data_IF_895200777115
#
_entry.id   IF_895200777115
#
_cell.length_a   1.000
_cell.length_b   1.000
_cell.length_c   1.000
_cell.angle_alpha   90.00
_cell.angle_beta   90.00
_cell.angle_gamma   90.00
#
_symmetry.space_group_name_H-M   'P 1'
#
loop_
_entity.id
_entity.type
_entity.pdbx_description
1 polymer ?
#
# COMPACT_ATOMS: atom_id res chain seq x y z
N UNK A 1 -17.15 4.71 2.57
CA UNK A 1 -15.58 4.00 2.50
C UNK A 1 -15.71 2.97 1.65
N UNK A 2 -14.25 2.71 0.93
CA UNK A 2 -14.20 2.12 -0.36
C UNK A 2 -12.98 0.83 0.24
N UNK A 3 -12.96 -0.07 -0.26
CA UNK A 3 -11.37 -1.06 -0.09
C UNK A 3 -10.85 -0.99 -1.09
N UNK A 4 -9.56 -0.87 -0.55
CA UNK A 4 -8.26 -1.11 -1.19
C UNK A 4 -7.62 -2.43 -0.42
N UNK A 5 -6.76 -3.46 -1.82
CA UNK A 5 -5.99 -4.41 -1.19
C UNK A 5 -5.00 -3.88 -1.86
N UNK A 6 -3.68 -4.05 -1.09
CA UNK A 6 -2.27 -4.35 -1.17
C UNK A 6 -1.63 -5.82 -1.25
N UNK A 7 -0.98 -5.87 -2.76
CA UNK A 7 -0.16 -7.40 -2.27
C UNK A 7 0.90 -7.11 -3.31
N UNK A 8 1.68 -8.02 -3.27
CA UNK A 8 3.27 -8.16 -4.43
C UNK A 8 2.32 -9.00 -5.67
N UNK A 9 2.56 -8.76 -6.85
CA UNK A 9 2.51 -9.33 -8.10
C UNK A 9 3.49 -10.41 -8.71
N UNK A 10 4.29 -10.12 -8.32
CA UNK A 10 6.02 -10.55 -8.80
C UNK A 10 6.93 -10.12 -7.59
N UNK A 11 7.89 -10.32 -7.86
CA UNK A 11 9.39 -10.19 -7.07
C UNK A 11 9.53 -8.86 -7.63
N UNK A 12 9.10 -7.82 -8.74
CA UNK A 12 9.25 -6.92 -8.86
C UNK A 12 8.04 -5.65 -9.01
N UNK A 13 6.95 -6.36 -8.98
CA UNK A 13 5.27 -5.60 -9.07
C UNK A 13 4.94 -5.73 -7.60
N UNK A 14 4.37 -4.50 -7.29
CA UNK A 14 3.74 -4.13 -5.96
C UNK A 14 2.49 -3.25 -6.73
N UNK A 15 1.13 -3.76 -5.71
CA UNK A 15 -0.02 -3.70 -6.58
C UNK A 15 -1.21 -3.22 -5.64
N UNK A 16 -2.11 -2.42 -5.94
CA UNK A 16 -2.94 -1.61 -5.48
C UNK A 16 -4.47 -1.98 -5.98
N UNK A 17 -5.43 -2.86 -5.38
CA UNK A 17 -6.64 -3.26 -5.87
C UNK A 17 -8.02 -2.80 -5.55
N UNK A 18 -8.86 -2.48 -6.00
CA UNK A 18 -10.58 -2.14 -5.56
C UNK A 18 -10.49 -0.89 -6.11
N UNK A 19 -11.18 -0.15 -5.29
CA UNK A 19 -11.89 1.39 -6.15
C UNK A 19 -10.80 2.10 -6.99
N UNK A 20 -9.54 1.83 -6.52
CA UNK A 20 -8.40 2.59 -6.84
C UNK A 20 -7.15 1.47 -7.47
N UNK A 21 -7.05 1.13 -8.98
CA UNK A 21 -6.00 0.68 -9.63
C UNK A 21 -4.84 1.06 -9.95
N UNK A 22 -3.62 0.95 -9.36
CA UNK A 22 -2.55 1.07 -9.66
C UNK A 22 -1.58 -0.15 -9.40
N UNK A 23 -0.58 -0.16 -10.16
CA UNK A 23 0.41 -0.90 -9.88
C UNK A 23 1.72 -0.28 -10.14
N UNK A 24 3.15 -0.65 -9.28
CA UNK A 24 4.26 -0.08 -9.03
C UNK A 24 5.80 -0.81 -9.28
N UNK A 25 5.86 -0.55 -10.02
CA UNK A 25 7.35 -1.49 -10.20
C UNK A 25 8.88 -1.37 -10.41
N UNK A 26 9.11 -2.16 -9.11
CA UNK A 26 9.93 -1.98 -8.30
C UNK A 26 10.91 -2.96 -7.49
N UNK A 27 12.33 -2.68 -8.15
CA UNK A 27 13.07 -3.43 -8.30
C UNK A 27 14.22 -3.02 -7.34
N UNK A 28 14.57 -3.80 -6.11
CA UNK A 28 15.44 -3.73 -4.49
C UNK A 28 15.07 -2.41 -3.81
N UNK A 29 14.13 -1.77 -4.34
CA UNK A 29 13.49 -0.56 -3.20
C UNK A 29 12.64 -0.88 -3.14
N UNK A 30 11.96 -0.40 -1.55
CA UNK A 30 10.63 -0.24 -1.21
C UNK A 30 9.35 0.23 -1.94
N UNK A 31 8.55 -0.27 -2.19
CA UNK A 31 7.43 0.29 -2.65
C UNK A 31 6.58 1.10 -2.03
N UNK A 32 5.99 2.46 -2.27
CA UNK A 32 5.33 3.27 -1.24
C UNK A 32 3.90 3.89 -2.60
N UNK A 33 3.07 3.63 -1.58
CA UNK A 33 1.98 4.32 -1.91
C UNK A 33 1.83 5.19 -0.74
N UNK A 34 1.18 6.42 -1.34
CA UNK A 34 0.63 7.47 -0.54
C UNK A 34 -0.81 7.97 -0.64
N UNK A 35 -1.73 6.82 0.38
CA UNK A 35 -3.25 7.28 0.03
C UNK A 35 -3.20 8.96 1.14
N UNK A 36 -4.44 9.88 0.51
CA UNK A 36 -4.45 10.94 1.21
C UNK A 36 -5.78 11.14 0.97
N UNK A 37 -6.93 12.02 2.02
CA UNK A 37 -8.44 11.93 1.94
C UNK A 37 -8.20 13.40 3.03
N UNK A 38 -9.24 14.20 2.92
CA UNK A 38 -10.00 14.85 4.31
C UNK A 38 -9.44 14.60 5.11
N UNK A 39 -9.82 13.40 5.48
CA UNK A 39 -9.62 12.57 6.94
C UNK A 39 -8.45 11.96 7.39
N UNK A 40 -7.31 12.60 6.67
CA UNK A 40 -5.82 11.99 6.59
C UNK A 40 -4.91 11.40 5.44
N UNK A 41 -3.98 11.09 6.14
CA UNK A 41 -2.89 10.35 4.69
C UNK A 41 -2.45 9.00 5.90
N UNK A 42 -2.13 8.65 5.20
CA UNK A 42 -0.51 7.00 5.26
C UNK A 42 0.37 6.79 4.07
N UNK A 43 0.74 6.22 4.25
CA UNK A 43 2.13 5.59 3.54
C UNK A 43 1.57 3.84 3.34
N UNK A 44 1.66 3.14 2.64
CA UNK A 44 1.78 2.21 2.33
C UNK A 44 2.50 1.92 1.60
N UNK A 45 3.80 0.43 2.74
CA UNK A 45 5.16 0.31 2.18
C UNK A 45 5.05 -0.81 2.04
N UNK A 46 5.86 -1.28 1.00
CA UNK A 46 6.18 -2.63 0.39
C UNK A 46 7.24 -3.00 0.27
N UNK A 47 8.14 -4.51 1.01
CA UNK A 47 9.74 -4.41 0.43
C UNK A 47 9.30 -6.01 -0.20
N UNK A 48 9.97 -6.40 -1.14
CA UNK A 48 10.70 -8.18 -1.81
C UNK A 48 11.31 -8.36 -0.75
N UNK A 49 11.34 -9.11 0.43
CA UNK A 49 12.21 -9.98 0.37
C UNK A 49 13.49 -10.92 -0.17
N UNK A 50 14.63 -11.01 0.78
CA UNK A 50 15.31 -12.28 -0.02
C UNK A 50 15.25 -13.53 0.20
N UNK A 51 14.09 -14.09 0.88
CA UNK A 51 13.43 -15.29 1.07
C UNK A 51 12.21 -15.46 -0.16
N UNK A 52 12.02 -14.42 -0.89
CA UNK A 52 11.17 -14.69 -1.57
C UNK A 52 9.75 -14.59 -1.71
N UNK A 53 9.37 -13.37 -0.89
CA UNK A 53 8.13 -12.92 -0.03
C UNK A 53 7.94 -11.53 0.07
N UNK A 54 7.09 -10.96 0.14
CA UNK A 54 5.96 -9.67 0.12
C UNK A 54 6.01 -9.55 1.73
N UNK A 55 6.79 -8.22 2.61
CA UNK A 55 6.46 -7.68 3.59
C UNK A 55 5.89 -6.81 3.21
N UNK A 56 4.29 -5.99 3.76
CA UNK A 56 3.61 -4.96 3.64
C UNK A 56 3.11 -4.56 5.03
N UNK A 57 3.50 -3.33 5.12
CA UNK A 57 3.12 -2.31 6.37
C UNK A 57 2.27 -0.80 6.02
N UNK A 58 2.24 0.01 7.02
CA UNK A 58 1.71 1.48 6.96
C UNK A 58 2.52 1.84 7.96
N UNK A 59 2.80 3.17 7.61
CA UNK A 59 3.40 4.51 8.08
C UNK A 59 3.25 5.72 7.96
N UNK A 60 3.22 6.41 8.57
CA UNK A 60 3.34 8.31 8.94
C UNK A 60 3.61 9.18 7.43
N UNK A 61 2.84 9.96 6.45
CA UNK A 61 3.38 10.65 5.97
C UNK A 61 4.50 11.62 5.92
N UNK A 62 4.45 12.28 7.13
CA UNK A 62 5.58 13.01 8.07
C UNK A 62 5.51 12.78 9.51
N UNK A 63 6.98 13.85 9.88
CA UNK A 63 6.53 13.34 11.77
C UNK A 63 5.50 14.08 11.96
N UNK A 64 4.96 15.39 12.23
CA UNK A 64 3.62 15.54 12.33
C UNK A 64 2.59 15.30 12.06
N UNK A 65 2.29 14.04 11.19
CA UNK A 65 0.60 13.78 10.82
C UNK A 65 0.74 12.74 10.89
N UNK A 66 -0.07 12.76 12.40
CA UNK A 66 -0.69 11.18 13.03
C UNK A 66 -0.75 10.33 12.01
N UNK A 67 -0.71 9.01 12.24
CA UNK A 67 -1.44 7.89 11.39
C UNK A 67 -2.96 7.80 11.37
N UNK A 68 -3.46 7.73 10.69
CA UNK A 68 -4.90 7.86 10.66
C UNK A 68 -5.57 6.20 11.07
N UNK A 69 -6.68 6.60 12.04
CA UNK A 69 -6.90 5.24 12.14
C UNK A 69 -8.10 4.02 11.48
N UNK A 70 -7.89 4.11 10.26
CA UNK A 70 -8.66 3.52 9.19
C UNK A 70 -8.08 2.25 9.56
N UNK A 71 -9.27 1.30 9.41
CA UNK A 71 -9.52 0.03 9.58
C UNK A 71 -8.56 -0.84 8.34
N UNK A 72 -7.97 -1.48 8.70
CA UNK A 72 -6.23 -2.73 8.34
C UNK A 72 -6.58 -4.28 8.87
N UNK A 73 -6.53 -4.72 8.16
CA UNK A 73 -6.39 -6.05 7.95
C UNK A 73 -5.64 -7.01 7.03
N UNK A 74 -4.72 -7.75 7.98
CA UNK A 74 -4.04 -8.67 7.23
C UNK A 74 -4.27 -9.64 6.83
N UNK A 75 -3.97 -10.48 5.54
CA UNK A 75 -4.52 -12.45 5.19
C UNK A 75 -3.06 -12.32 4.66
N UNK A 76 -3.61 -13.70 4.01
CA UNK A 76 -2.31 -14.06 2.68
C UNK A 76 -3.08 -14.70 1.46
N UNK A 77 -2.60 -13.58 0.73
CA UNK A 77 -2.84 -13.80 -0.78
C UNK A 77 -2.37 -15.03 -1.70
N UNK A 78 -3.28 -14.55 -2.33
CA UNK A 78 -3.68 -16.37 -3.08
C UNK A 78 -2.46 -17.04 -3.89
N UNK A 79 -1.62 -15.95 -4.41
CA UNK A 79 -0.19 -16.02 -5.06
C UNK A 79 0.51 -16.98 -3.96
N UNK A 80 0.70 -16.87 -3.00
CA UNK A 80 1.14 -17.58 -1.82
C UNK A 80 2.86 -16.98 -1.02
N UNK A 81 3.02 -15.94 -1.48
CA UNK A 81 4.61 -15.62 -1.65
C UNK A 81 4.24 -13.44 -1.18
N UNK A 82 2.97 -13.40 -1.03
CA UNK A 82 2.42 -12.84 -0.68
C UNK A 82 1.61 -12.53 0.74
N UNK A 83 1.81 -11.43 2.02
CA UNK A 83 0.49 -10.84 2.33
C UNK A 83 -0.08 -9.73 1.48
N UNK A 84 -1.43 -9.86 1.76
CA UNK A 84 -2.40 -9.23 1.58
C UNK A 84 -2.97 -8.31 2.75
N UNK A 85 -2.83 -7.00 2.04
CA UNK A 85 -2.99 -5.78 3.55
C UNK A 85 -4.59 -5.05 2.45
N UNK A 86 -5.70 -5.24 3.59
CA UNK A 86 -6.89 -5.32 3.75
C UNK A 86 -7.32 -3.39 3.87
N UNK A 87 -7.18 -2.10 3.43
CA UNK A 87 -7.44 -1.22 4.06
C UNK A 87 -9.33 -0.76 3.72
N UNK A 88 -9.69 -0.17 4.52
CA UNK A 88 -10.93 0.45 4.41
C UNK A 88 -10.75 2.18 4.70
N UNK A 89 -10.32 2.73 3.68
CA UNK A 89 -10.50 4.06 3.09
C UNK A 89 -11.73 5.00 3.80
N UNK A 90 -12.06 6.66 3.66
CA UNK A 90 -12.57 6.87 2.94
C UNK A 90 -13.12 7.18 1.53
N UNK A 91 -13.78 7.54 1.19
CA UNK A 91 -14.59 7.68 -0.07
C UNK A 91 -14.17 8.54 -1.47
N UNK A 92 -13.46 9.60 -0.39
CA UNK A 92 -12.40 10.82 -1.49
C UNK A 92 -10.93 10.56 -1.39
N UNK A 93 -10.47 9.08 -0.69
CA UNK A 93 -9.14 8.70 -0.89
C UNK A 93 -8.66 9.04 -2.28
N UNK A 94 -6.99 9.65 -2.27
CA UNK A 94 -6.84 9.71 -3.73
C UNK A 94 -4.85 8.80 -3.27
N UNK A 95 -4.68 8.57 -4.57
CA UNK A 95 -2.90 8.32 -4.66
C UNK A 95 -2.17 9.86 -4.68
N UNK A 96 -1.22 9.96 -4.32
CA UNK A 96 -0.49 11.16 -4.17
C UNK A 96 0.59 10.07 -5.31
N UNK A 97 0.26 10.65 -6.70
CA UNK A 97 1.81 10.31 -7.66
C UNK A 97 2.92 11.32 -6.99
N UNK A 98 4.27 10.99 -6.84
CA UNK A 98 5.21 12.24 -7.19
C UNK A 98 5.54 11.76 -8.51
N UNK A 99 5.31 13.11 -9.16
CA UNK A 99 5.54 13.44 -10.86
C UNK A 99 7.22 13.17 -10.53
N UNK A 100 7.55 12.84 -11.57
CA UNK A 100 8.57 12.32 -12.05
C UNK A 100 9.91 13.28 -11.60
N UNK A 101 10.54 13.33 -10.81
CA UNK A 101 11.55 14.43 -10.86
C UNK A 101 12.55 14.55 -11.83
#
# INVERSE_FOLDING_TARGET
>A
MIELKFYGASDDLFECEGAIREEICIYSNPGVYHLKSAEGEMLVIACYTDEGCWAIGVGQVKEETPLPAWSTSFTQHERGYSVELTIQVPDDTELVLEDDK
#
